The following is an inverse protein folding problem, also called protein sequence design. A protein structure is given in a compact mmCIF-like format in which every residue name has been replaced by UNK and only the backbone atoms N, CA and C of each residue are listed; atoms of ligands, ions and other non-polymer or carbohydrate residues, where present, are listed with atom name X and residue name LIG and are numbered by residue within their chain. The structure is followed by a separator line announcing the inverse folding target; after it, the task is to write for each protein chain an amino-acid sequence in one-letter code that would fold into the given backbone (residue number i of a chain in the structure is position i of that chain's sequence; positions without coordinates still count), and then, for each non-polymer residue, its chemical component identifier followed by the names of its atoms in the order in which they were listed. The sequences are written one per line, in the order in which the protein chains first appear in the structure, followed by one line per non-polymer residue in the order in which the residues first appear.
data_IF_710439286810
#
_entry.id   IF_710439286810
#
_cell.length_a   1.000
_cell.length_b   1.000
_cell.length_c   1.000
_cell.angle_alpha   90.00
_cell.angle_beta   90.00
_cell.angle_gamma   90.00
#
_symmetry.space_group_name_H-M   'P 1'
#
loop_
_entity.id
_entity.type
_entity.pdbx_description
1 polymer ?
#
# COMPACT_ATOMS: atom_id res chain seq x y z
N UNK A 1 -22.81 19.20 -4.96
CA UNK A 1 -22.39 18.15 -3.73
C UNK A 1 -20.81 17.56 -3.75
N UNK A 2 -19.92 18.18 -3.01
CA UNK A 2 -18.62 17.85 -3.04
C UNK A 2 -18.50 16.69 -2.31
N UNK A 3 -17.63 15.96 -3.23
CA UNK A 3 -17.26 14.45 -2.71
C UNK A 3 -15.71 13.87 -2.03
N UNK A 4 -15.93 13.54 -1.07
CA UNK A 4 -14.99 13.46 -0.08
C UNK A 4 -14.63 11.60 -0.30
N UNK A 5 -13.43 10.93 -1.03
CA UNK A 5 -13.38 9.87 -1.41
C UNK A 5 -12.71 9.22 -0.18
N UNK A 6 -13.02 7.99 0.65
CA UNK A 6 -12.27 7.02 1.61
C UNK A 6 -12.34 5.72 1.05
N UNK A 7 -11.87 5.89 -0.10
CA UNK A 7 -12.33 4.53 -0.85
C UNK A 7 -10.87 3.59 -0.25
N UNK A 8 -10.61 2.23 -0.66
CA UNK A 8 -9.48 1.47 0.09
C UNK A 8 -8.57 1.31 -0.83
N UNK A 9 -8.85 1.46 -2.20
CA UNK A 9 -8.11 1.10 -3.67
C UNK A 9 -9.20 0.68 -4.66
N UNK A 10 -9.27 1.48 -5.94
CA UNK A 10 -8.31 2.77 -6.30
C UNK A 10 -8.56 3.61 -5.28
N UNK A 11 -7.71 4.13 -5.15
CA UNK A 11 -7.83 5.28 -3.84
C UNK A 11 -7.96 7.04 -4.07
N UNK A 12 -7.86 7.64 -3.63
CA UNK A 12 -7.81 9.20 -4.00
C UNK A 12 -6.11 9.28 -4.31
N UNK A 13 -6.30 9.92 -5.24
CA UNK A 13 -5.26 10.46 -6.42
C UNK A 13 -5.03 12.27 -5.77
N UNK A 14 -4.16 13.26 -5.51
CA UNK A 14 -4.53 14.40 -6.02
C UNK A 14 -4.46 14.89 -6.83
N UNK A 15 -5.79 16.00 -6.80
CA UNK A 15 -6.36 16.71 -7.77
C UNK A 15 -5.34 17.07 -8.82
N UNK A 16 -3.68 17.51 -8.41
CA UNK A 16 -3.07 18.48 -9.74
C UNK A 16 -2.62 17.02 -10.47
N UNK A 17 -2.59 15.62 -9.91
CA UNK A 17 -1.87 14.68 -10.51
C UNK A 17 -2.66 14.35 -11.10
N UNK A 18 -4.10 14.18 -11.08
CA UNK A 18 -4.84 14.02 -12.16
C UNK A 18 -5.63 14.73 -13.43
N UNK A 19 -4.94 16.36 -12.85
CA UNK A 19 -5.43 17.46 -14.32
C UNK A 19 -3.86 16.97 -14.68
N UNK A 20 -2.74 17.09 -14.30
CA UNK A 20 -1.40 16.80 -15.39
C UNK A 20 -1.39 15.38 -16.14
N UNK A 21 -1.79 14.40 -15.68
CA UNK A 21 -1.95 13.34 -16.17
C UNK A 21 -3.13 13.25 -17.36
N UNK A 22 -4.11 14.15 -17.47
CA UNK A 22 -5.18 14.05 -18.25
C UNK A 22 -4.78 14.90 -19.16
N UNK A 23 -3.86 16.01 -19.27
CA UNK A 23 -3.12 16.90 -19.98
C UNK A 23 -2.48 15.77 -21.02
N UNK A 24 -1.98 15.16 -20.51
CA UNK A 24 -0.70 14.31 -21.11
C UNK A 24 -1.34 13.09 -21.81
N UNK A 25 -2.86 12.67 -20.60
CA UNK A 25 -3.62 11.61 -22.20
C UNK A 25 -3.72 12.48 -23.46
N UNK A 26 -4.45 13.27 -23.35
CA UNK A 26 -4.51 14.54 -24.42
C UNK A 26 -4.03 14.69 -25.71
N UNK A 27 -2.38 15.25 -25.01
CA UNK A 27 -1.40 15.45 -26.05
C UNK A 27 0.15 15.33 -24.83
N UNK A 28 0.95 14.05 -25.33
CA UNK A 28 1.93 14.11 -24.67
C UNK A 28 3.06 14.68 -24.79
N UNK A 29 3.36 15.52 -24.10
CA UNK A 29 4.55 16.83 -24.26
C UNK A 29 4.25 17.13 -25.94
N UNK A 30 3.16 18.06 -26.07
CA UNK A 30 3.46 18.69 -27.65
C UNK A 30 3.33 17.85 -28.86
N UNK A 31 3.81 16.76 -28.72
CA UNK A 31 4.04 15.47 -29.44
C UNK A 31 2.84 15.46 -30.79
N UNK A 32 1.85 15.79 -29.92
CA UNK A 32 0.34 15.51 -31.07
C UNK A 32 -0.54 13.97 -30.72
N UNK A 33 0.30 13.16 -29.86
CA UNK A 33 -0.12 11.88 -30.00
C UNK A 33 0.02 11.76 -28.05
N UNK A 34 -1.15 11.15 -28.17
CA UNK A 34 -1.91 10.77 -26.13
C UNK A 34 -1.00 10.26 -25.91
N UNK A 35 -0.65 10.64 -24.69
CA UNK A 35 0.13 9.33 -23.41
C UNK A 35 0.07 7.86 -23.76
N UNK A 36 -1.04 7.26 -24.25
CA UNK A 36 -2.04 6.23 -24.29
C UNK A 36 -1.57 5.31 -25.81
N UNK A 37 -1.12 6.44 -26.77
CA UNK A 37 -0.69 5.74 -28.01
C UNK A 37 1.04 5.89 -28.12
N UNK A 38 1.83 6.31 -27.23
CA UNK A 38 3.63 6.27 -26.73
C UNK A 38 3.60 5.27 -26.69
N UNK A 39 4.77 4.74 -27.71
CA UNK A 39 5.51 3.52 -27.57
C UNK A 39 5.66 3.59 -25.91
N UNK A 40 6.18 2.61 -25.00
CA UNK A 40 6.82 2.41 -23.96
C UNK A 40 8.54 2.13 -24.38
N UNK A 41 8.91 2.32 -25.43
CA UNK A 41 10.47 2.45 -26.19
C UNK A 41 10.76 3.94 -26.82
N UNK A 42 9.50 4.97 -26.58
CA UNK A 42 9.78 5.57 -27.65
C UNK A 42 11.13 6.42 -26.43
N UNK A 43 12.24 7.57 -27.18
CA UNK A 43 12.74 8.20 -26.92
C UNK A 43 12.14 9.65 -25.37
N UNK A 44 11.00 9.77 -25.52
CA UNK A 44 10.26 10.77 -25.00
C UNK A 44 9.86 9.40 -23.40
N UNK A 45 9.26 8.82 -23.88
CA UNK A 45 8.79 7.83 -22.52
C UNK A 45 10.18 7.37 -21.27
N UNK A 46 10.87 7.34 -22.15
CA UNK A 46 12.35 6.82 -20.67
C UNK A 46 12.34 7.95 -20.06
N UNK A 47 12.23 9.08 -20.19
CA UNK A 47 13.13 9.95 -19.13
C UNK A 47 11.81 9.54 -17.85
N UNK A 48 10.79 9.51 -18.38
CA UNK A 48 9.55 9.31 -17.44
C UNK A 48 9.92 8.50 -16.08
N UNK A 49 10.46 6.93 -16.74
CA UNK A 49 10.42 5.80 -16.08
C UNK A 49 11.65 6.37 -15.18
N UNK A 50 13.07 6.79 -15.69
CA UNK A 50 14.29 7.37 -15.31
C UNK A 50 13.78 8.34 -13.91
N UNK A 51 13.05 9.36 -13.83
CA UNK A 51 12.61 10.25 -13.00
C UNK A 51 11.75 9.50 -12.06
N UNK A 52 10.93 8.57 -12.41
CA UNK A 52 9.99 8.05 -11.37
C UNK A 52 10.60 6.98 -10.50
N UNK A 53 11.63 6.60 -11.12
CA UNK A 53 12.83 5.27 -10.18
C UNK A 53 13.45 6.42 -9.83
N UNK A 54 14.23 7.56 -10.26
CA UNK A 54 14.93 8.74 -9.42
C UNK A 54 14.49 8.92 -8.12
N UNK A 55 12.95 9.74 -8.47
CA UNK A 55 12.09 10.46 -7.10
C UNK A 55 12.21 8.96 -6.28
N UNK A 56 11.57 7.50 -6.83
CA UNK A 56 11.33 6.99 -5.68
C UNK A 56 12.57 6.48 -4.77
N UNK A 57 13.76 6.33 -5.27
CA UNK A 57 14.87 6.05 -4.81
C UNK A 57 15.91 7.57 -3.40
N UNK A 58 15.11 8.97 -4.32
CA UNK A 58 15.23 9.78 -3.38
C UNK A 58 14.45 10.11 -2.12
N UNK A 59 13.06 9.64 -2.77
CA UNK A 59 12.18 10.35 -1.44
C UNK A 59 12.18 8.75 -0.34
N UNK A 60 12.59 7.49 -0.71
CA UNK A 60 12.53 6.66 0.46
C UNK A 60 13.82 6.46 0.52
N UNK A 61 15.22 7.41 0.43
CA UNK A 61 16.33 7.56 1.01
C UNK A 61 16.71 5.89 0.38
N UNK A 62 16.82 5.31 -1.18
CA UNK A 62 17.18 4.31 -0.86
C UNK A 62 18.64 3.92 -1.13
N UNK A 63 19.37 3.27 -0.53
CA UNK A 63 20.82 3.14 -1.25
C UNK A 63 21.16 2.86 -2.01
N UNK A 64 22.28 2.62 -2.71
CA UNK A 64 23.14 1.59 -3.30
C UNK A 64 23.23 0.23 -3.70
N UNK A 65 23.01 -0.58 -4.70
CA UNK A 65 22.92 -1.84 -4.43
C UNK A 65 21.47 -2.47 -4.36
N UNK A 66 20.12 -1.32 -4.65
CA UNK A 66 18.92 -1.34 -5.05
C UNK A 66 18.61 -1.45 -6.20
N UNK A 67 17.41 -2.03 -6.90
CA UNK A 67 17.02 -1.46 -8.29
C UNK A 67 15.57 -1.69 -7.29
N UNK A 68 14.56 -0.54 -8.44
CA UNK A 68 13.43 -0.43 -8.22
C UNK A 68 12.89 -0.60 -10.01
N UNK A 69 11.57 -1.22 -9.35
CA UNK A 69 10.75 -1.75 -11.08
C UNK A 69 9.86 -2.03 -11.23
N UNK A 70 8.67 -1.45 -11.93
CA UNK A 70 7.57 -1.21 -11.99
C UNK A 70 7.16 -2.46 -12.93
N UNK A 71 6.42 -3.20 -12.27
CA UNK A 71 5.75 -4.34 -12.92
C UNK A 71 4.23 -4.23 -13.31
N UNK A 72 3.49 -5.38 -14.32
CA UNK A 72 1.97 -5.29 -13.74
C UNK A 72 1.74 -6.81 -12.80
N UNK A 73 0.42 -6.56 -12.87
CA UNK A 73 -0.32 -7.94 -12.26
C UNK A 73 -0.67 -7.64 -10.78
N UNK A 74 0.05 -6.51 -10.08
CA UNK A 74 -0.73 -6.80 -8.83
C UNK A 74 0.45 -6.94 -7.52
N UNK A 75 0.15 -6.71 -6.48
CA UNK A 75 0.37 -7.64 -5.33
C UNK A 75 0.15 -8.96 -5.66
N UNK A 76 -0.79 -9.03 -5.74
CA UNK A 76 -1.23 -10.60 -5.89
C UNK A 76 -0.21 -11.40 -6.46
N UNK A 77 0.05 -10.77 -7.82
CA UNK A 77 1.48 -11.12 -8.62
C UNK A 77 2.57 -11.54 -7.30
N UNK A 78 2.91 -10.71 -6.88
CA UNK A 78 4.12 -10.63 -6.03
C UNK A 78 3.34 -12.02 -4.72
N UNK A 79 2.74 -12.34 -4.34
CA UNK A 79 2.73 -13.23 -3.66
C UNK A 79 3.20 -14.47 -4.24
N UNK A 80 2.96 -14.61 -5.11
CA UNK A 80 3.96 -15.63 -6.35
C UNK A 80 5.18 -15.74 -6.71
N UNK A 81 5.94 -14.37 -6.90
CA UNK A 81 6.49 -13.73 -7.65
C UNK A 81 7.78 -13.65 -6.65
N UNK A 82 7.68 -13.11 -5.53
CA UNK A 82 8.48 -13.30 -4.07
C UNK A 82 9.21 -14.62 -4.41
N UNK A 83 7.93 -15.63 -3.43
CA UNK A 83 8.56 -16.91 -3.57
C UNK A 83 9.45 -18.15 -4.32
N UNK A 84 8.97 -17.55 -6.04
CA UNK A 84 9.80 -18.00 -6.85
C UNK A 84 10.92 -17.55 -7.12
N UNK A 85 11.36 -16.50 -6.56
CA UNK A 85 12.69 -15.79 -6.78
C UNK A 85 13.53 -15.45 -5.41
N UNK A 86 12.76 -15.83 -4.42
CA UNK A 86 13.80 -16.22 -2.83
C UNK A 86 13.41 -17.39 -2.10
N UNK A 87 12.48 -18.02 -2.06
CA UNK A 87 12.17 -19.27 -1.19
C UNK A 87 13.41 -20.54 -1.88
N UNK A 88 14.29 -20.84 -1.52
CA UNK A 88 14.70 -22.13 -1.23
C UNK A 88 14.05 -23.22 -1.02
N UNK A 89 14.02 -23.37 0.40
CA UNK A 89 13.16 -24.53 1.18
C UNK A 89 12.49 -23.96 2.00
N UNK A 90 12.70 -22.89 3.01
CA UNK A 90 11.39 -22.61 3.96
C UNK A 90 11.52 -21.24 3.98
N UNK A 91 10.28 -20.65 4.38
CA UNK A 91 9.91 -19.16 4.64
C UNK A 91 9.28 -19.06 5.78
N UNK A 92 9.42 -18.28 6.54
CA UNK A 92 8.76 -17.26 7.36
C UNK A 92 7.57 -16.40 7.36
N UNK A 93 6.64 -16.52 7.97
CA UNK A 93 5.68 -15.56 7.35
C UNK A 93 4.76 -14.73 8.74
N UNK A 94 4.40 -13.77 9.35
CA UNK A 94 3.64 -12.90 10.18
C UNK A 94 2.44 -12.77 9.70
N UNK A 95 1.61 -13.40 10.21
CA UNK A 95 0.27 -13.68 9.93
C UNK A 95 -1.05 -12.84 10.17
N UNK A 96 -0.70 -11.42 10.26
CA UNK A 96 -1.70 -9.92 10.30
C UNK A 96 -2.52 -10.03 9.93
N UNK A 97 -2.83 -10.56 8.75
CA UNK A 97 -4.25 -10.45 8.37
C UNK A 97 -4.41 -11.33 6.75
N UNK A 98 -6.03 -11.50 5.98
CA UNK A 98 -6.13 -11.89 4.80
C UNK A 98 -4.68 -11.93 3.67
N UNK A 99 -4.53 -10.47 3.21
CA UNK A 99 -3.09 -10.61 2.64
C UNK A 99 -2.20 -11.48 3.09
N UNK A 100 -1.83 -11.31 4.29
CA UNK A 100 -0.54 -11.75 4.47
C UNK A 100 -1.02 -13.81 4.35
N UNK A 101 -2.15 -14.06 4.92
CA UNK A 101 -2.69 -15.85 4.82
C UNK A 101 -2.94 -15.90 2.94
N UNK A 102 -3.14 -14.49 1.72
CA UNK A 102 -3.01 -14.98 0.80
C UNK A 102 -2.08 -15.27 -0.02
N UNK A 103 -0.68 -14.29 1.09
CA UNK A 103 1.15 -14.59 0.75
C UNK A 103 1.42 -15.62 0.47
N UNK A 104 1.62 -16.50 2.22
CA UNK A 104 1.57 -17.62 2.59
C UNK A 104 1.12 -18.76 1.46
N UNK A 105 0.19 -18.86 1.14
CA UNK A 105 -0.56 -19.99 0.07
C UNK A 105 -0.24 -20.19 -0.73
N UNK A 106 0.51 -18.78 -1.61
CA UNK A 106 1.15 -18.96 -2.86
C UNK A 106 2.56 -19.23 -2.50
N UNK A 107 3.13 -19.00 -1.46
CA UNK A 107 4.31 -19.69 -1.17
C UNK A 107 4.53 -20.67 -1.06
N UNK A 108 3.44 -21.44 -0.77
CA UNK A 108 3.59 -23.21 -0.58
C UNK A 108 3.43 -24.18 -1.72
N UNK A 109 3.46 -23.45 -2.75
CA UNK A 109 4.05 -24.13 -4.24
C UNK A 109 5.28 -23.94 -4.78
N UNK A 110 6.32 -23.15 -3.72
CA UNK A 110 7.55 -23.06 -4.25
C UNK A 110 8.45 -23.66 -2.53
N UNK A 111 7.99 -24.08 -1.42
CA UNK A 111 8.37 -24.56 -0.43
C UNK A 111 7.90 -24.73 0.59
N UNK A 112 8.33 -24.59 1.74
CA UNK A 112 8.00 -24.89 3.32
C UNK A 112 7.41 -23.58 3.83
N UNK A 113 6.66 -23.33 4.46
CA UNK A 113 5.95 -21.70 4.63
C UNK A 113 5.40 -22.54 6.18
N UNK A 114 6.18 -21.27 7.40
CA UNK A 114 5.98 -21.62 8.71
C UNK A 114 5.20 -19.95 9.14
N UNK A 115 4.06 -20.54 10.29
CA UNK A 115 4.07 -18.71 10.66
C UNK A 115 4.17 -19.10 11.85
N UNK A 116 5.12 -17.50 11.95
CA UNK A 116 5.99 -17.50 13.59
C UNK A 116 5.73 -16.43 14.40
N UNK A 117 3.82 -15.99 13.76
CA UNK A 117 3.42 -15.05 14.74
C UNK A 117 2.14 -14.73 14.29
N UNK A 118 0.99 -14.09 14.73
CA UNK A 118 -0.33 -14.30 14.13
C UNK A 118 -1.54 -14.05 15.21
N UNK A 119 -2.21 -12.89 14.70
CA UNK A 119 -3.29 -12.41 15.77
C UNK A 119 -4.74 -12.69 15.11
N UNK A 120 -4.90 -14.16 14.32
CA UNK A 120 -5.90 -14.25 13.90
C UNK A 120 -6.77 -15.08 14.78
N UNK A 121 -6.46 -15.79 15.78
CA UNK A 121 -7.02 -15.66 16.93
C UNK A 121 -7.85 -14.82 17.43
N UNK A 122 -7.65 -13.49 17.57
CA UNK A 122 -8.24 -12.63 17.95
C UNK A 122 -8.63 -11.55 16.64
N UNK A 123 -9.41 -11.98 15.90
CA UNK A 123 -9.68 -11.21 14.76
C UNK A 123 -8.76 -10.30 14.11
N UNK A 124 -7.50 -10.43 14.35
CA UNK A 124 -6.53 -9.55 13.87
C UNK A 124 -6.49 -8.10 14.32
N UNK A 125 -7.28 -7.73 15.62
CA UNK A 125 -7.55 -6.37 16.30
C UNK A 125 -5.95 -6.06 16.68
N UNK A 126 -5.08 -6.39 16.89
CA UNK A 126 -3.57 -6.27 16.82
C UNK A 126 -2.75 -6.73 15.43
N UNK A 127 -1.89 -6.02 15.55
CA UNK A 127 -0.09 -6.44 14.85
C UNK A 127 0.20 -7.35 15.67
N UNK A 128 0.21 -8.81 15.26
CA UNK A 128 1.24 -9.22 16.02
C UNK A 128 2.67 -9.18 16.26
N UNK A 129 3.06 -9.18 17.20
CA UNK A 129 4.92 -9.26 17.31
C UNK A 129 5.74 -9.62 16.62
N UNK A 130 6.78 -9.11 15.94
CA UNK A 130 7.70 -9.12 15.05
C UNK A 130 8.78 -9.95 15.71
N UNK A 131 9.14 -11.30 15.90
CA UNK A 131 9.90 -12.00 17.27
C UNK A 131 11.42 -11.28 16.01
N UNK A 132 12.54 -10.96 16.90
CA UNK A 132 13.72 -10.11 16.42
C UNK A 132 14.60 -11.71 16.02
N UNK A 133 14.16 -13.05 16.50
CA UNK A 133 14.79 -14.10 15.95
C UNK A 133 13.77 -15.22 15.34
N UNK A 134 14.27 -15.19 13.96
CA UNK A 134 13.58 -16.24 13.23
C UNK A 134 14.22 -17.22 12.91
N UNK A 135 14.03 -18.65 12.94
CA UNK A 135 14.66 -19.59 12.86
C UNK A 135 15.63 -19.74 11.70
N UNK A 136 16.70 -19.59 11.76
CA UNK A 136 17.91 -19.96 10.83
C UNK A 136 17.75 -20.57 9.55
N UNK A 137 16.92 -21.19 9.59
CA UNK A 137 16.89 -22.12 8.29
C UNK A 137 15.68 -21.80 7.42
N UNK A 138 14.96 -20.67 7.68
CA UNK A 138 14.50 -20.03 7.01
C UNK A 138 14.98 -18.94 5.67
N UNK A 139 14.65 -18.86 4.60
CA UNK A 139 15.23 -18.16 3.78
C UNK A 139 14.70 -16.83 3.68
N UNK A 140 13.71 -16.21 4.37
CA UNK A 140 13.50 -15.00 4.56
C UNK A 140 12.39 -14.94 5.67
N UNK A 141 12.04 -13.82 6.03
CA UNK A 141 10.45 -13.26 6.86
C UNK A 141 10.14 -12.68 5.63
N UNK A 142 8.74 -12.50 6.04
CA UNK A 142 7.58 -12.37 4.82
C UNK A 142 6.76 -11.45 5.53
N UNK A 143 6.51 -9.73 5.63
CA UNK A 143 5.14 -9.46 6.60
C UNK A 143 4.62 -8.15 5.99
N UNK A 144 3.25 -7.99 6.00
CA UNK A 144 2.55 -7.36 5.65
C UNK A 144 2.22 -5.96 6.24
N UNK A 145 2.98 -4.73 6.32
CA UNK A 145 3.21 -3.81 7.05
C UNK A 145 1.93 -2.95 7.44
N UNK A 146 0.58 -2.85 6.59
CA UNK A 146 -0.52 -2.38 6.57
C UNK A 146 -1.39 -3.56 6.30
N UNK A 147 -2.31 -3.58 6.74
CA UNK A 147 -3.70 -4.33 7.11
C UNK A 147 -5.07 -3.51 6.55
N UNK A 148 -5.20 -3.35 5.26
CA UNK A 148 -5.90 -2.67 4.70
C UNK A 148 -7.16 -3.19 4.64
N UNK A 149 -7.49 -4.15 5.35
CA UNK A 149 -8.86 -4.77 5.69
C UNK A 149 -9.54 -4.19 7.30
N UNK A 150 -8.31 -4.89 7.79
CA UNK A 150 -8.59 -5.16 9.47
C UNK A 150 -8.21 -3.78 10.14
N UNK A 151 -6.88 -2.82 9.75
CA UNK A 151 -6.95 -1.39 10.15
C UNK A 151 -5.82 -1.53 11.07
N UNK A 152 -4.85 -3.01 11.29
CA UNK A 152 -3.65 -2.93 11.84
C UNK A 152 -2.51 -2.44 10.70
N UNK A 153 -1.14 -1.87 11.78
CA UNK A 153 -0.11 -1.11 10.85
C UNK A 153 1.20 -1.39 11.80
N UNK A 154 1.93 -2.46 11.15
CA UNK A 154 3.54 -2.06 11.72
C UNK A 154 4.16 -0.64 11.50
N UNK A 155 4.45 0.14 12.71
CA UNK A 155 5.37 1.74 12.11
C UNK A 155 6.90 1.23 11.89
N UNK A 156 7.02 0.11 12.71
CA UNK A 156 8.27 0.22 12.92
C UNK A 156 9.45 -0.89 11.68
N UNK A 157 10.74 -0.63 11.71
CA UNK A 157 11.38 -1.48 10.50
C UNK A 157 12.14 -2.08 11.46
N UNK A 158 11.31 -3.44 11.36
CA UNK A 158 12.02 -4.85 11.95
C UNK A 158 13.51 -5.17 11.85
N UNK A 159 13.89 -5.35 12.91
CA UNK A 159 15.24 -6.21 12.81
C UNK A 159 15.66 -7.13 13.48
N UNK A 160 15.68 -8.30 12.61
CA UNK A 160 15.99 -9.88 12.32
C UNK A 160 16.75 -10.04 12.10
N UNK A 161 16.96 -11.61 11.53
CA UNK A 161 18.16 -12.26 11.86
C UNK A 161 18.38 -13.04 10.32
N UNK A 162 17.43 -13.02 9.25
CA UNK A 162 17.30 -13.40 8.13
C UNK A 162 16.56 -12.57 7.31
N UNK A 163 16.77 -12.43 5.88
CA UNK A 163 16.09 -11.93 4.41
C UNK A 163 14.57 -10.87 5.09
N UNK A 164 14.61 -9.56 4.89
CA UNK A 164 12.92 -8.79 5.30
C UNK A 164 12.45 -9.13 3.97
N UNK A 165 11.24 -9.46 3.83
CA UNK A 165 10.23 -8.58 2.58
C UNK A 165 9.07 -8.52 3.16
N UNK A 166 8.73 -7.23 2.63
CA UNK A 166 7.62 -6.57 3.13
C UNK A 166 6.57 -6.00 1.63
N UNK A 167 5.13 -6.77 2.08
CA UNK A 167 4.13 -6.01 1.30
C UNK A 167 3.71 -4.46 1.73
N UNK A 168 4.16 -3.90 1.64
CA UNK A 168 3.94 -1.92 1.42
C UNK A 168 2.65 -1.46 0.73
N UNK A 169 1.98 -2.56 0.01
CA UNK A 169 0.75 -1.98 -0.97
C UNK A 169 -0.09 -0.41 -0.39
N UNK A 170 -0.13 -0.68 1.00
CA UNK A 170 -1.32 0.62 1.72
C UNK A 170 -0.63 1.41 2.67
N UNK A 171 0.79 1.81 2.92
CA UNK A 171 1.48 2.38 3.50
C UNK A 171 3.03 2.77 2.78
N UNK A 172 3.24 2.29 2.11
CA UNK A 172 4.30 2.72 1.00
C UNK A 172 4.45 4.58 0.63
N UNK A 173 5.58 5.33 1.03
CA UNK A 173 5.25 6.51 1.10
C UNK A 173 5.06 7.50 1.94
N UNK A 174 4.24 6.70 3.07
CA UNK A 174 3.92 6.96 4.19
C UNK A 174 4.38 7.40 5.44
N UNK A 175 5.84 7.09 5.91
CA UNK A 175 6.41 7.08 6.56
C UNK A 175 7.80 6.87 6.17
N UNK A 176 9.17 7.64 6.73
CA UNK A 176 10.21 7.09 6.45
C UNK A 176 10.52 5.42 6.60
N UNK A 177 11.12 4.78 6.04
CA UNK A 177 11.50 3.19 5.71
C UNK A 177 12.96 3.59 5.68
N UNK A 178 13.77 2.44 6.44
CA UNK A 178 14.92 1.67 6.58
C UNK A 178 14.63 0.42 5.42
N UNK A 179 14.92 1.44 4.01
CA UNK A 179 15.29 0.11 3.03
C UNK A 179 16.10 -0.88 3.50
N UNK A 180 17.19 -0.33 4.14
CA UNK A 180 18.68 -1.33 4.01
C UNK A 180 18.53 -2.70 5.06
N UNK A 181 17.12 -2.23 5.67
CA UNK A 181 16.88 -3.59 6.55
C UNK A 181 16.12 -4.66 5.09
N UNK A 182 15.41 -4.46 4.51
CA UNK A 182 14.62 -5.25 3.68
C UNK A 182 15.31 -5.74 2.26
N UNK A 183 15.26 -6.79 2.44
CA UNK A 183 15.61 -8.14 0.75
C UNK A 183 14.72 -6.65 -0.21
N UNK A 184 13.54 -7.04 0.06
CA UNK A 184 12.33 -6.51 -0.89
C UNK A 184 11.48 -5.74 -0.02
N UNK A 185 10.71 -4.77 -1.25
CA UNK A 185 9.50 -3.94 -0.74
C UNK A 185 8.69 -4.03 -1.89
N UNK A 186 7.14 -4.54 -2.13
CA UNK A 186 6.18 -4.60 -2.67
C UNK A 186 5.21 -3.48 -2.61
N UNK A 187 4.61 -3.15 -3.66
CA UNK A 187 3.52 -2.38 -3.59
C UNK A 187 2.28 -1.88 -4.46
N UNK A 188 1.45 -2.41 -4.49
CA UNK A 188 0.24 -2.29 -5.30
C UNK A 188 0.17 -0.54 -5.60
N UNK A 189 0.30 -0.29 -6.68
CA UNK A 189 0.10 1.29 -6.71
C UNK A 189 -1.04 2.07 -6.54
N UNK A 190 -2.41 1.34 -6.47
CA UNK A 190 -3.84 2.14 -6.58
C UNK A 190 -3.89 2.58 -5.26
N UNK A 191 -3.01 2.00 -4.27
CA UNK A 191 -3.17 2.93 -2.52
C UNK A 191 -2.96 4.14 -2.85
N UNK A 192 -1.64 3.99 -2.66
CA UNK A 192 -0.64 5.46 -2.33
C UNK A 192 -0.07 5.98 -2.82
N UNK A 193 0.20 5.49 -4.43
CA UNK A 193 0.99 5.78 -5.13
C UNK A 193 0.99 6.46 -6.48
N UNK A 194 0.10 5.62 -7.23
CA UNK A 194 -1.22 5.93 -8.21
C UNK A 194 -2.49 5.48 -8.86
N UNK A 195 -2.55 4.99 -9.93
CA UNK A 195 -4.31 4.25 -10.32
C UNK A 195 -3.68 2.85 -10.75
N UNK A 196 -4.70 2.26 -10.88
CA UNK A 196 -4.59 0.50 -10.81
C UNK A 196 -3.85 0.19 -11.84
N UNK A 197 -3.04 -0.70 -12.01
CA UNK A 197 -2.27 -1.24 -13.23
C UNK A 197 -0.68 -1.50 -12.74
N UNK A 198 -0.23 -0.53 -12.13
CA UNK A 198 1.49 -0.28 -11.56
C UNK A 198 1.69 -0.99 -10.12
N UNK A 199 2.67 -2.23 -9.93
CA UNK A 199 3.24 -2.78 -9.03
C UNK A 199 4.47 -2.25 -8.98
N UNK A 200 5.04 -1.43 -7.93
CA UNK A 200 6.51 -1.02 -7.53
C UNK A 200 7.16 -2.23 -6.81
N UNK A 201 8.06 -2.38 -7.04
CA UNK A 201 8.75 -3.67 -6.57
C UNK A 201 10.16 -2.69 -6.10
N UNK A 202 10.88 -2.34 -4.96
CA UNK A 202 12.56 -2.11 -4.43
C UNK A 202 13.07 -3.62 -4.04
N UNK A 203 14.02 -4.16 -4.62
CA UNK A 203 14.83 -5.49 -4.49
C UNK A 203 16.35 -5.21 -4.38
N UNK A 204 16.94 -5.78 -3.47
CA UNK A 204 18.41 -5.81 -3.15
C UNK A 204 19.19 -6.82 -4.27
N UNK A 205 19.70 -6.01 -5.19
CA UNK A 205 20.72 -6.52 -6.47
C UNK A 205 21.41 -7.86 -6.00
N UNK A 206 22.05 -7.87 -5.16
CA UNK A 206 22.66 -9.45 -4.91
C UNK A 206 22.17 -10.09 -4.44
N UNK A 207 20.69 -10.20 -3.85
CA UNK A 207 20.36 -11.21 -3.29
C UNK A 207 19.25 -11.96 -4.61
N UNK A 208 19.59 -11.21 -6.12
CA UNK A 208 18.47 -11.49 -7.05
C UNK A 208 18.95 -12.95 -7.38
N UNK A 209 18.27 -14.04 -7.99
CA UNK A 209 18.96 -15.53 -8.86
C UNK A 209 19.95 -16.48 -7.96
N UNK A 210 19.46 -16.38 -6.43
CA UNK A 210 20.01 -17.52 -5.58
C UNK A 210 19.23 -18.52 -5.53
N UNK A 211 17.25 -18.24 -5.79
CA UNK A 211 16.77 -19.80 -5.87
C UNK A 211 17.24 -20.51 -7.16
N UNK A 212 17.71 -21.98 -6.50
CA UNK A 212 17.67 -22.91 -7.54
C UNK A 212 17.14 -23.45 -8.36
N UNK A 213 16.02 -22.85 -9.05
CA UNK A 213 15.25 -23.19 -10.06
C UNK A 213 15.05 -22.63 -11.03
N UNK A 214 14.35 -23.15 -11.81
CA UNK A 214 14.00 -22.02 -13.28
C UNK A 214 13.07 -21.29 -13.15
N UNK A 215 12.90 -20.16 -13.18
CA UNK A 215 12.29 -19.23 -13.08
C UNK A 215 11.74 -18.50 -14.11
N UNK A 216 10.39 -18.55 -14.81
CA UNK A 216 9.63 -18.33 -16.12
C UNK A 216 10.13 -16.78 -16.02
N UNK A 217 10.76 -16.18 -17.36
CA UNK A 217 11.21 -15.22 -17.71
C UNK A 217 10.41 -14.07 -17.07
N UNK A 218 8.99 -14.19 -17.40
CA UNK A 218 8.06 -12.58 -16.36
C UNK A 218 8.13 -12.77 -15.17
N UNK A 219 8.63 -14.03 -14.41
CA UNK A 219 8.86 -13.73 -12.72
C UNK A 219 9.56 -13.95 -12.71
N UNK A 220 11.15 -14.22 -13.51
CA UNK A 220 12.28 -13.64 -12.76
C UNK A 220 13.08 -12.16 -12.86
N UNK A 221 12.74 -11.21 -11.61
CA UNK A 221 13.26 -10.32 -11.39
C UNK A 221 14.83 -9.74 -11.85
N UNK A 222 15.24 -10.66 -11.93
CA UNK A 222 16.45 -10.12 -12.84
C UNK A 222 16.31 -9.42 -14.37
N UNK A 223 15.47 -10.23 -14.85
CA UNK A 223 14.80 -10.28 -16.36
C UNK A 223 14.31 -8.27 -16.35
N UNK A 224 13.70 -8.43 -15.51
CA UNK A 224 12.82 -6.71 -15.18
C UNK A 224 13.95 -5.81 -14.60
N UNK A 225 14.74 -6.10 -14.01
CA UNK A 225 15.75 -4.96 -13.38
C UNK A 225 16.84 -4.73 -15.04
N UNK A 226 17.46 -6.08 -15.49
CA UNK A 226 18.57 -5.53 -16.66
C UNK A 226 17.58 -5.11 -17.88
N UNK A 227 16.29 -4.98 -17.82
CA UNK A 227 15.74 -4.16 -18.81
C UNK A 227 15.02 -2.94 -18.56
N UNK A 228 15.31 -2.44 -17.15
CA UNK A 228 14.82 -1.39 -16.65
C UNK A 228 13.01 -1.52 -16.83
N UNK A 229 12.30 -2.48 -16.14
CA UNK A 229 11.01 -2.52 -16.10
C UNK A 229 10.65 -3.21 -17.52
N UNK A 230 11.26 -2.30 -19.21
CA UNK A 230 10.83 -2.30 -20.25
C UNK A 230 10.83 -3.59 -21.15
N UNK A 231 11.05 -4.94 -20.47
CA UNK A 231 11.09 -6.29 -20.84
C UNK A 231 9.88 -6.36 -21.99
N UNK A 232 8.87 -6.08 -21.20
CA UNK A 232 7.58 -6.44 -21.82
C UNK A 232 6.08 -4.63 -21.90
N UNK A 233 5.79 -4.41 -23.21
CA UNK A 233 5.16 -3.42 -22.50
C UNK A 233 4.73 -3.04 -21.41
N UNK A 234 4.62 -1.96 -20.20
CA UNK A 234 4.91 -1.84 -19.00
C UNK A 234 3.25 -0.72 -19.36
N UNK A 235 2.82 -0.67 -17.87
CA UNK A 235 1.33 0.10 -18.36
C UNK A 235 2.09 1.24 -17.74
N UNK A 236 2.13 2.34 -19.32
CA UNK A 236 2.67 3.66 -19.10
C UNK A 236 2.04 4.44 -18.94
N UNK A 237 0.45 4.63 -18.70
CA UNK A 237 -0.09 5.60 -17.89
C UNK A 237 -0.11 5.68 -16.80
N UNK A 238 -0.20 4.50 -15.82
CA UNK A 238 0.05 4.88 -14.49
C UNK A 238 0.88 4.65 -14.01
N UNK A 239 2.70 4.21 -14.74
CA UNK A 239 3.86 5.03 -14.39
C UNK A 239 3.99 6.32 -14.31
N UNK A 240 3.04 7.16 -15.69
CA UNK A 240 3.23 8.48 -15.40
C UNK A 240 2.62 9.14 -14.63
N UNK A 241 1.18 8.43 -14.33
CA UNK A 241 0.46 8.93 -12.82
C UNK A 241 1.52 8.90 -11.64
N UNK A 242 2.20 7.84 -11.05
CA UNK A 242 3.21 7.56 -10.41
C UNK A 242 4.08 8.71 -10.22
N UNK A 243 5.40 8.99 -11.35
CA UNK A 243 5.92 10.05 -11.38
C UNK A 243 5.57 10.85 -10.87
N UNK A 244 3.99 11.57 -11.54
CA UNK A 244 3.75 12.89 -11.46
C UNK A 244 2.92 13.34 -9.80
N UNK A 245 2.50 11.69 -8.97
CA UNK A 245 1.98 11.61 -7.71
C UNK A 245 3.62 12.02 -7.01
N UNK A 246 4.65 11.40 -7.20
CA UNK A 246 6.24 11.71 -6.82
C UNK A 246 6.71 12.51 -6.42
N UNK A 247 6.53 13.29 -7.80
CA UNK A 247 6.81 15.05 -7.55
C UNK A 247 6.09 15.87 -6.59
N UNK A 248 4.39 15.40 -6.60
CA UNK A 248 3.20 16.36 -5.69
C UNK A 248 3.84 15.90 -4.30
N UNK A 249 4.15 14.40 -4.14
CA UNK A 249 5.27 13.90 -2.57
C UNK A 249 6.52 15.14 -2.20
N UNK A 250 7.17 15.25 -3.33
CA UNK A 250 8.08 15.77 -2.96
C UNK A 250 8.07 17.17 -2.90
N UNK A 251 7.23 18.18 -3.73
CA UNK A 251 6.76 19.36 -3.42
C UNK A 251 6.03 19.49 -1.99
N UNK A 252 5.45 18.52 -1.67
CA UNK A 252 4.68 18.64 -0.21
C UNK A 252 5.36 18.18 0.83
N UNK A 253 6.74 18.29 0.96
CA UNK A 253 7.74 17.99 1.80
C UNK A 253 8.24 16.34 2.43
N UNK A 254 7.72 15.45 0.93
CA UNK A 254 8.54 13.97 1.15
C UNK A 254 7.51 13.40 1.97
N UNK A 255 8.70 12.32 2.54
CA UNK A 255 7.64 11.03 3.35
C UNK A 255 7.33 11.64 5.23
N UNK A 256 8.04 12.23 5.28
CA UNK A 256 8.43 13.00 6.57
C UNK A 256 7.10 13.80 6.86
N UNK A 257 7.00 14.64 5.93
CA UNK A 257 5.60 15.75 5.61
C UNK A 257 4.03 14.81 5.55
N UNK A 258 4.23 13.59 4.60
CA UNK A 258 3.30 12.78 4.59
C UNK A 258 2.90 12.25 5.92
N UNK A 259 4.01 11.61 6.75
CA UNK A 259 3.51 11.09 8.10
C UNK A 259 2.80 11.82 9.20
N UNK A 260 4.12 13.05 9.22
CA UNK A 260 2.95 14.23 10.52
C UNK A 260 1.47 14.09 9.67
N UNK A 261 1.10 14.26 8.37
CA UNK A 261 -0.06 14.29 8.01
C UNK A 261 -1.20 13.51 8.66
N UNK A 262 -0.50 12.11 8.51
CA UNK A 262 -1.32 11.24 8.66
C UNK A 262 -1.40 10.98 10.15
N UNK A 263 -0.49 11.01 10.72
CA UNK A 263 -0.85 11.35 12.02
C UNK A 263 -1.63 12.58 13.12
N UNK A 264 -1.83 13.82 12.00
CA UNK A 264 -2.69 14.25 12.39
C UNK A 264 -4.50 14.36 12.13
N UNK A 265 -4.84 13.64 10.59
CA UNK A 265 -5.89 13.21 10.25
C UNK A 265 -6.22 11.92 11.01
N UNK A 266 -5.35 10.76 11.52
CA UNK A 266 -5.52 9.65 12.35
C UNK A 266 -5.76 10.41 13.49
N UNK A 267 -4.98 10.83 14.47
CA UNK A 267 -5.78 11.73 15.48
C UNK A 267 -7.33 12.22 15.69
N UNK A 268 -7.17 12.94 14.79
CA UNK A 268 -8.97 13.49 14.65
C UNK A 268 -10.13 12.95 14.31
N UNK A 269 -9.42 11.42 13.05
CA UNK A 269 -10.69 10.42 13.59
C UNK A 269 -10.86 9.65 14.40
N UNK A 270 -9.62 9.57 15.12
CA UNK A 270 -10.10 8.28 16.16
C UNK A 270 -10.47 9.03 17.59
N UNK A 271 -9.81 10.18 17.69
CA UNK A 271 -10.39 10.79 19.00
C UNK A 271 -11.82 10.97 18.79
N UNK A 272 -12.99 11.08 17.63
CA UNK A 272 -13.96 10.89 17.21
C UNK A 272 -15.27 9.77 17.48
N UNK A 273 -13.48 8.53 17.22
CA UNK A 273 -14.39 6.97 16.74
C UNK A 273 -14.39 7.01 19.05
N UNK A 274 -13.30 7.22 19.25
CA UNK A 274 -13.73 6.96 20.96
C UNK A 274 -14.37 7.63 21.82
N UNK A 275 -14.90 8.98 21.42
CA UNK A 275 -15.49 9.99 21.76
C UNK A 275 -17.20 9.54 22.13
N UNK A 276 -17.45 9.25 20.54
CA UNK A 276 -18.66 9.22 20.04
C UNK A 276 -19.53 8.10 20.64
N UNK A 277 -20.87 8.03 21.16
CA UNK A 277 -21.08 6.62 21.88
C UNK A 277 -21.61 5.37 20.90
N UNK A 278 -22.06 6.11 19.67
CA UNK A 278 -22.25 5.07 18.53
C UNK A 278 -21.17 3.89 18.10
N UNK A 279 -20.04 4.70 18.03
CA UNK A 279 -18.81 3.87 17.41
C UNK A 279 -18.11 3.19 18.15
N UNK A 280 -17.00 2.11 18.19
CA UNK A 280 -16.09 1.49 18.33
C UNK A 280 -15.06 1.42 17.28
N UNK A 281 -13.67 1.78 17.73
CA UNK A 281 -12.44 1.29 16.78
C UNK A 281 -12.75 -0.34 16.98
N UNK A 282 -11.95 -1.00 15.82
CA UNK A 282 -11.78 -2.42 16.05
C UNK A 282 -10.62 -3.00 16.34
N UNK A 283 -9.47 -2.39 16.10
CA UNK A 283 -7.95 -2.47 16.72
C UNK A 283 -7.68 -1.47 18.03
N UNK A 284 -6.60 -2.51 18.36
CA UNK A 284 -5.65 -2.30 19.65
C UNK A 284 -5.44 -0.36 19.47
N UNK A 285 -4.96 -0.08 20.05
CA UNK A 285 -4.63 1.70 20.10
C UNK A 285 -3.06 1.43 19.20
N UNK A 286 -2.22 0.42 20.02
CA UNK A 286 -0.71 0.61 20.21
C UNK A 286 -0.70 -0.34 18.24
N UNK A 287 -1.76 -0.64 17.71
CA UNK A 287 -1.69 -1.47 16.61
C UNK A 287 -2.73 -0.52 15.66
N UNK A 288 -2.90 0.61 15.67
CA UNK A 288 -3.94 1.01 15.08
C UNK A 288 -3.46 2.29 13.51
N UNK A 289 -3.91 1.57 12.32
CA UNK A 289 -3.25 1.69 11.10
C UNK A 289 -3.72 3.74 10.90
N UNK A 290 -2.51 4.27 10.86
CA UNK A 290 -2.79 6.08 10.01
C UNK A 290 -3.75 5.75 8.39
N UNK A 291 -3.09 4.83 8.13
CA UNK A 291 -3.93 4.42 6.59
C UNK A 291 -5.33 4.33 6.02
N UNK A 292 -5.42 3.04 7.08
CA UNK A 292 -7.35 2.56 6.90
C UNK A 292 -7.25 2.44 8.46
N UNK A 293 -8.60 3.70 8.71
CA UNK A 293 -9.01 3.67 10.30
C UNK A 293 -10.35 2.60 9.73
N UNK A 294 -10.97 1.87 10.58
CA UNK A 294 -11.67 0.77 10.84
C UNK A 294 -12.07 1.20 12.10
N UNK A 295 -13.56 1.14 12.17
CA UNK A 295 -14.78 1.25 12.94
C UNK A 295 -16.07 0.67 12.70
N UNK A 296 -16.46 0.17 13.95
CA UNK A 296 -18.28 -0.17 13.84
C UNK A 296 -19.24 0.39 15.05
N UNK A 297 -20.11 0.41 15.01
CA UNK A 297 -21.26 0.32 15.56
C UNK A 297 -20.93 -0.02 17.17
N UNK A 298 -21.54 0.50 17.95
CA UNK A 298 -21.83 -0.08 19.27
C UNK A 298 -22.52 -1.43 19.10
N UNK A 299 -22.23 -2.24 20.11
CA UNK A 299 -23.24 -3.55 20.02
C UNK A 299 -24.58 -3.10 19.91
N UNK A 300 -24.62 -2.31 20.96
CA UNK A 300 -26.63 -1.24 21.40
C UNK A 300 -26.94 -0.60 19.60
N UNK A 301 -26.79 -0.16 19.32
CA UNK A 301 -26.74 0.65 17.56
C UNK A 301 -26.33 -0.19 16.59
N UNK A 302 -26.12 -1.27 16.64
CA UNK A 302 -25.59 -2.04 15.46
C UNK A 302 -26.71 -2.10 14.61
N UNK A 303 -28.01 -1.60 14.27
CA UNK A 303 -29.17 -1.63 13.20
C UNK A 303 -29.00 -0.11 13.02
N UNK A 304 -28.26 0.81 13.31
CA UNK A 304 -27.94 2.34 12.80
C UNK A 304 -26.88 1.90 11.81
N UNK A 305 -26.15 0.83 11.55
CA UNK A 305 -25.17 0.82 10.85
C UNK A 305 -25.44 1.35 9.10
N UNK A 306 -25.96 0.76 8.58
CA UNK A 306 -26.92 1.24 7.47
C UNK A 306 -27.60 2.66 7.04
N UNK A 307 -28.02 3.23 8.31
CA UNK A 307 -28.56 4.62 8.36
C UNK A 307 -27.74 5.56 8.66
N UNK A 308 -26.59 5.29 9.19
CA UNK A 308 -25.03 6.21 9.15
C UNK A 308 -24.69 5.86 7.74
N UNK A 309 -24.49 4.74 7.19
CA UNK A 309 -23.85 4.78 5.96
C UNK A 309 -24.94 5.79 4.43
N UNK A 310 -25.95 5.24 4.92
CA UNK A 310 -26.69 6.47 3.97
C UNK A 310 -26.71 7.84 4.25
N UNK A 311 -26.81 7.89 5.60
CA UNK A 311 -26.49 9.97 5.82
C UNK A 311 -24.90 10.34 5.64
N UNK A 312 -24.03 9.69 5.85
CA UNK A 312 -22.94 10.24 5.25
C UNK A 312 -22.76 10.15 3.76
N UNK A 313 -23.64 9.00 3.14
CA UNK A 313 -23.16 9.29 1.44
C UNK A 313 -24.16 10.24 0.74
N UNK A 314 -24.72 10.70 1.68
CA UNK A 314 -26.01 12.36 1.54
C UNK A 314 -25.40 13.14 1.62
N UNK A 315 -24.23 13.13 2.39
CA UNK A 315 -23.22 14.13 2.59
C UNK A 315 -21.82 14.17 2.25
N UNK A 316 -22.14 13.17 0.91
CA UNK A 316 -20.58 13.25 -0.27
C UNK A 316 -19.71 12.23 0.12
N UNK A 317 -19.80 11.74 1.37
CA UNK A 317 -18.99 10.65 1.70
C UNK A 317 -18.81 9.36 0.84
N UNK A 318 -17.88 8.92 0.26
CA UNK A 318 -17.82 7.60 -0.90
C UNK A 318 -16.80 6.70 -0.49
N UNK A 319 -17.14 5.35 0.27
CA UNK A 319 -15.81 4.23 0.52
C UNK A 319 -16.14 4.23 1.10
N UNK A 320 -16.23 4.69 2.33
CA UNK A 320 -16.95 4.40 4.10
C UNK A 320 -17.25 3.37 4.31
N UNK A 321 -17.96 2.43 4.09
CA UNK A 321 -18.52 1.09 3.84
C UNK A 321 -17.07 0.28 4.11
N UNK A 322 -16.96 -0.63 5.13
CA UNK A 322 -15.94 -1.59 5.25
C UNK A 322 -16.06 -2.88 4.73
N UNK A 323 -14.84 -3.21 4.53
CA UNK A 323 -14.52 -4.60 3.73
C UNK A 323 -15.59 -5.85 4.55
N UNK A 324 -16.30 -6.67 3.72
CA UNK A 324 -17.32 -7.70 3.87
C UNK A 324 -16.75 -8.71 5.13
N UNK A 325 -15.63 -8.64 5.32
CA UNK A 325 -15.46 -9.86 6.22
C UNK A 325 -15.01 -9.25 7.37
N UNK A 326 -14.89 -8.15 7.82
CA UNK A 326 -14.82 -6.95 8.94
C UNK A 326 -16.24 -6.43 9.50
N UNK A 327 -17.33 -6.30 8.35
CA UNK A 327 -18.37 -5.25 8.35
C UNK A 327 -18.11 -3.44 8.80
N UNK A 328 -19.05 -3.12 9.21
CA UNK A 328 -19.04 -1.76 10.16
C UNK A 328 -18.42 -0.52 8.80
N UNK A 329 -17.48 0.10 9.32
CA UNK A 329 -16.82 1.35 8.32
C UNK A 329 -15.47 1.59 7.79
N UNK A 330 -14.66 1.85 7.07
CA UNK A 330 -13.35 1.55 6.43
C UNK A 330 -13.10 3.49 6.42
N UNK A 331 -12.25 4.39 6.92
CA UNK A 331 -11.97 5.32 6.50
C UNK A 331 -10.56 5.05 5.66
N UNK A 332 -10.21 5.05 4.27
CA UNK A 332 -8.55 5.51 4.00
C UNK A 332 -8.26 6.66 4.16
N UNK A 333 -7.44 6.92 4.70
CA UNK A 333 -6.77 8.29 4.95
C UNK A 333 -5.45 8.18 4.29
N UNK A 334 -5.24 7.70 2.69
CA UNK A 334 -3.64 8.25 2.11
C UNK A 334 -3.01 9.04 1.97
N UNK A 335 -1.69 9.09 1.82
CA UNK A 335 -1.07 10.64 1.27
C UNK A 335 -1.72 11.67 1.14
N UNK A 336 -3.12 11.64 -0.25
CA UNK A 336 -3.73 12.24 -1.60
C UNK A 336 -5.19 12.97 -0.38
N UNK A 337 -5.47 12.32 0.93
CA UNK A 337 -6.30 12.30 1.57
C UNK A 337 -6.14 13.83 2.49
N UNK A 338 -7.17 14.47 2.76
CA UNK A 338 -6.95 15.93 3.05
C UNK A 338 -7.95 15.81 4.29
N UNK A 339 -7.13 17.08 5.58
CA UNK A 339 -7.54 16.88 6.79
C UNK A 339 -9.33 17.63 6.45
N UNK A 340 -9.76 18.70 5.43
CA UNK A 340 -11.30 18.81 5.06
C UNK A 340 -11.96 17.55 5.33
N UNK A 341 -11.40 16.43 4.61
CA UNK A 341 -12.28 15.10 3.80
C UNK A 341 -12.57 14.38 5.51
N UNK A 342 -11.48 14.08 6.43
CA UNK A 342 -11.61 13.57 7.25
C UNK A 342 -12.57 14.66 8.66
N UNK A 343 -12.06 15.91 8.58
CA UNK A 343 -13.44 16.83 9.07
C UNK A 343 -14.75 16.44 9.24
N UNK A 344 -15.15 16.26 7.78
CA UNK A 344 -16.51 16.52 7.29
C UNK A 344 -16.44 14.89 8.00
N UNK A 345 -16.15 13.63 7.57
CA UNK A 345 -16.20 12.50 8.24
C UNK A 345 -16.80 12.69 9.46
N UNK A 346 -16.19 13.30 10.25
CA UNK A 346 -16.03 13.66 11.91
C UNK A 346 -17.14 14.39 11.68
N UNK A 347 -17.75 15.31 11.59
CA UNK A 347 -18.91 16.11 11.46
C UNK A 347 -20.15 15.24 10.85
N UNK A 348 -19.96 14.37 10.35
CA UNK A 348 -20.83 13.47 10.16
C UNK A 348 -20.95 12.91 11.02
N UNK A 349 -20.25 12.10 11.32
CA UNK A 349 -20.53 10.71 12.93
C UNK A 349 -21.05 11.83 13.93
N UNK A 350 -20.86 13.47 14.53
CA UNK A 350 -21.19 14.30 15.71
C UNK A 350 -22.75 14.43 15.35
N UNK A 351 -22.99 14.69 14.24
CA UNK A 351 -24.48 15.32 13.94
C UNK A 351 -25.25 14.26 13.66
N UNK A 352 -24.72 12.99 13.35
CA UNK A 352 -25.37 11.54 13.28
C UNK A 352 -26.22 11.23 14.72
N UNK A 353 -25.01 11.37 15.63
CA UNK A 353 -25.22 11.24 17.12
C UNK A 353 -26.45 11.89 18.16
N UNK A 354 -26.83 12.95 16.94
CA UNK A 354 -28.13 14.00 17.50
C UNK A 354 -29.51 13.30 16.91
N UNK A 355 -29.68 12.41 16.47
CA UNK A 355 -30.84 11.89 15.72
C UNK A 355 -31.32 11.15 16.60
#
# INVERSE_FOLDING_TARGET
MKKYNFNAGPSMLPREVIENTAKQILDFNGSGLSLMEISHRAKDFQPVVDEAVSLFKELLDIPEGYSVIFLGGGASLQFMQIPANFLIKKAAYINSGTWAKKAMKEAKHFGEVVEIASSSDANYTFYPQVPNVVPADCDYLHLTSNNTIYGTELRVDPDVNVPLISDMSSDIMSRPVDVSKYTAIYAGAQKNLSMAGVTVIVVKDEMLGKAPREIPTMLDYRTHVEKGSMFNTPPVVPIYTLMENLRWLKANGGVEAADKRAHERAEVLYAEIDRNKLFKGTVEEASRSLMNICFVMNDEYKELEKPFLDFATERGMVGVKGHRSVGGFRASCYNAQTMEGVQALVKAMQDFEKL
#
